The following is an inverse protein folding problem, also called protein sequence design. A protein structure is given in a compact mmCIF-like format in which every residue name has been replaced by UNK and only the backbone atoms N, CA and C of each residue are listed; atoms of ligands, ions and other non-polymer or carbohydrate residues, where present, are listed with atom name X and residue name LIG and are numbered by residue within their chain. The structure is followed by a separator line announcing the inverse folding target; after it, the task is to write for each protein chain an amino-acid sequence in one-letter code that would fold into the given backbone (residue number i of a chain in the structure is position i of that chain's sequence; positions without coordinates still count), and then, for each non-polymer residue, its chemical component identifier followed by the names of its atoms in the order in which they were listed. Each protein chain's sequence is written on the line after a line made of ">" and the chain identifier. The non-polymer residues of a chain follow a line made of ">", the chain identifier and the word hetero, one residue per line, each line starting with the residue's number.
data_IF_667528946460
#
_entry.id   IF_667528946460
#
_cell.length_a   1.000
_cell.length_b   1.000
_cell.length_c   1.000
_cell.angle_alpha   90.00
_cell.angle_beta   90.00
_cell.angle_gamma   90.00
#
_symmetry.space_group_name_H-M   'P 1'
#
loop_
_entity.id
_entity.type
_entity.pdbx_description
1 polymer ?
#
# COMPACT_ATOMS: atom_id res chain seq x y z
N UNK A 1 -10.22 2.21 -15.94
CA UNK A 1 -11.52 1.70 -14.70
C UNK A 1 -11.09 1.93 -13.59
N UNK A 2 -12.35 2.62 -12.48
CA UNK A 2 -11.63 3.13 -11.14
C UNK A 2 -12.30 1.55 -10.26
N UNK A 3 -11.39 1.97 -9.05
CA UNK A 3 -11.76 1.02 -7.91
C UNK A 3 -13.31 1.31 -7.59
N UNK A 4 -14.11 2.55 -8.13
CA UNK A 4 -15.38 2.56 -8.07
C UNK A 4 -16.39 1.86 -7.80
N UNK A 5 -15.86 1.10 -9.73
CA UNK A 5 -16.71 0.62 -10.59
C UNK A 5 -17.09 -1.18 -9.33
N UNK A 6 -15.89 -1.94 -8.18
CA UNK A 6 -16.34 -2.72 -7.31
C UNK A 6 -17.46 -2.63 -6.28
N UNK A 7 -18.45 -1.38 -6.32
CA UNK A 7 -18.98 -1.35 -5.35
C UNK A 7 -20.10 -2.63 -5.66
N UNK A 8 -20.34 -3.65 -6.39
CA UNK A 8 -21.57 -4.12 -6.63
C UNK A 8 -20.97 -5.26 -6.46
N UNK A 9 -21.35 -6.44 -5.57
CA UNK A 9 -21.77 -7.87 -5.27
C UNK A 9 -19.93 -8.25 -4.25
N UNK A 10 -19.85 -7.79 -3.26
CA UNK A 10 -18.93 -8.74 -2.26
C UNK A 10 -19.64 -8.50 -1.33
N UNK A 11 -21.00 -9.39 -1.00
CA UNK A 11 -21.42 -9.80 0.42
C UNK A 11 -20.26 -10.92 0.73
N UNK A 12 -19.76 -11.24 1.77
CA UNK A 12 -18.91 -12.20 2.85
C UNK A 12 -17.36 -12.62 2.53
N UNK A 13 -16.80 -11.54 1.80
CA UNK A 13 -15.06 -12.50 1.94
C UNK A 13 -13.99 -11.20 1.48
N UNK A 14 -13.77 -9.78 1.78
CA UNK A 14 -13.10 -8.94 2.38
C UNK A 14 -13.33 -7.85 2.31
N UNK A 15 -13.35 -6.52 3.21
CA UNK A 15 -13.60 -5.64 3.15
C UNK A 15 -12.53 -5.00 1.88
N UNK A 16 -12.80 -3.48 1.03
CA UNK A 16 -12.15 -2.85 0.09
C UNK A 16 -10.47 -2.56 0.89
N UNK A 17 -10.67 -2.36 2.07
CA UNK A 17 -9.30 -2.09 2.85
C UNK A 17 -8.58 -2.98 3.24
N UNK A 18 -8.86 -3.88 3.34
CA UNK A 18 -8.33 -5.24 3.55
C UNK A 18 -7.33 -6.00 2.28
N UNK A 19 -8.14 -5.58 0.97
CA UNK A 19 -7.66 -5.71 -0.33
C UNK A 19 -6.31 -4.80 -0.46
N UNK A 20 -6.79 -3.89 0.02
CA UNK A 20 -5.47 -2.40 -0.41
C UNK A 20 -4.21 -2.93 0.94
N UNK A 21 -4.74 -2.93 2.03
CA UNK A 21 -3.55 -3.68 2.92
C UNK A 21 -2.81 -5.07 2.44
N UNK A 22 -3.28 -6.15 1.93
CA UNK A 22 -2.82 -6.68 1.31
C UNK A 22 -2.05 -6.68 0.18
N UNK A 23 -2.72 -5.99 -0.82
CA UNK A 23 -1.31 -5.17 -1.83
C UNK A 23 -0.33 -4.10 -0.99
N UNK A 24 -0.58 -3.32 -0.24
CA UNK A 24 0.71 -2.77 0.42
C UNK A 24 1.68 -3.98 0.56
N UNK A 25 1.46 -4.52 1.49
CA UNK A 25 2.03 -5.54 2.56
C UNK A 25 2.88 -6.51 1.27
N UNK A 26 2.12 -6.69 0.45
CA UNK A 26 2.82 -7.96 -1.18
C UNK A 26 3.82 -6.70 -1.70
N UNK A 27 3.35 -5.97 -1.92
CA UNK A 27 4.52 -4.88 -2.17
C UNK A 27 6.21 -4.83 -1.29
N UNK A 28 5.43 -4.07 -0.68
CA UNK A 28 6.59 -3.65 0.69
C UNK A 28 7.47 -5.46 0.99
N UNK A 29 6.62 -6.06 0.82
CA UNK A 29 7.60 -7.27 0.79
C UNK A 29 8.25 -7.90 0.34
N UNK A 30 7.88 -7.85 -1.27
CA UNK A 30 8.78 -7.83 -2.43
C UNK A 30 9.80 -6.75 -2.45
N UNK A 31 9.72 -5.53 -2.01
CA UNK A 31 10.81 -4.30 -2.08
C UNK A 31 12.08 -4.59 -0.83
N UNK A 32 11.21 -5.27 0.23
CA UNK A 32 12.18 -5.98 1.21
C UNK A 32 13.23 -6.72 0.54
N UNK A 33 13.06 -7.75 0.08
CA UNK A 33 13.62 -8.86 -1.06
C UNK A 33 14.91 -7.95 -1.39
N UNK A 34 14.82 -6.86 -1.86
CA UNK A 34 15.93 -6.20 -2.96
C UNK A 34 16.52 -5.46 -2.31
N UNK A 35 16.02 -4.86 -0.81
CA UNK A 35 17.10 -3.90 -0.19
C UNK A 35 18.40 -4.01 -0.65
N UNK A 36 18.83 -5.43 0.42
CA UNK A 36 20.09 -5.40 0.65
C UNK A 36 21.25 -5.64 -0.51
N UNK A 37 20.68 -6.12 -1.68
CA UNK A 37 21.30 -6.26 -2.45
C UNK A 37 20.97 -5.35 -3.48
N UNK A 38 20.02 -4.19 -3.80
CA UNK A 38 20.15 -3.05 -4.12
C UNK A 38 21.14 -1.65 -3.39
N UNK A 39 21.31 -1.73 -2.37
CA UNK A 39 22.26 -1.21 -1.51
C UNK A 39 23.94 -1.66 -1.25
N UNK A 40 24.33 -2.93 -1.95
CA UNK A 40 25.19 -3.45 -2.49
C UNK A 40 25.56 -3.38 -3.85
N UNK A 41 24.59 -2.84 -4.57
CA UNK A 41 24.92 -2.75 -6.16
C UNK A 41 26.02 -0.88 -6.22
N UNK A 42 27.37 -1.67 -6.24
CA UNK A 42 27.91 -0.46 -6.92
C UNK A 42 28.02 -0.30 -8.67
N UNK A 43 27.60 -1.09 -9.34
CA UNK A 43 27.56 -0.66 -10.59
C UNK A 43 26.44 -1.04 -11.59
N UNK A 44 26.11 0.09 -12.48
CA UNK A 44 25.31 0.15 -13.42
C UNK A 44 24.65 -1.21 -13.83
N UNK A 45 25.74 -2.16 -13.90
CA UNK A 45 25.12 -3.79 -14.43
C UNK A 45 24.22 -4.29 -13.43
N UNK A 46 25.01 -3.87 -11.66
CA UNK A 46 24.38 -4.77 -10.70
C UNK A 46 22.94 -4.73 -10.93
N UNK A 47 22.89 -2.83 -11.14
CA UNK A 47 21.32 -2.19 -10.67
C UNK A 47 20.75 -3.12 -12.02
N UNK A 48 21.01 -2.94 -13.17
CA UNK A 48 20.01 -3.31 -14.40
C UNK A 48 19.72 -5.11 -13.82
N UNK A 49 20.42 -5.78 -13.43
CA UNK A 49 20.34 -7.41 -13.07
C UNK A 49 19.29 -7.25 -11.90
N UNK A 50 19.38 -6.22 -10.78
CA UNK A 50 17.98 -6.62 -10.43
C UNK A 50 16.82 -5.67 -10.61
N UNK A 51 16.88 -4.67 -11.67
CA UNK A 51 15.84 -4.72 -12.30
C UNK A 51 15.54 -5.47 -12.86
N UNK A 52 15.71 -6.46 -13.83
CA UNK A 52 16.04 -7.42 -14.30
C UNK A 52 15.23 -8.59 -13.52
N UNK A 53 15.83 -8.66 -12.20
CA UNK A 53 15.23 -9.90 -11.28
C UNK A 53 14.08 -9.68 -10.58
N UNK A 54 13.37 -8.52 -10.94
CA UNK A 54 11.67 -8.37 -10.14
C UNK A 54 11.64 -7.15 -9.52
N UNK A 55 13.00 -6.61 -9.53
CA UNK A 55 12.59 -4.89 -8.74
C UNK A 55 12.04 -3.69 -9.39
N UNK A 56 12.51 -4.09 -10.93
CA UNK A 56 11.81 -2.99 -11.98
C UNK A 56 9.98 -3.16 -12.10
N UNK A 57 9.52 -4.74 -12.06
CA UNK A 57 8.37 -4.92 -11.89
C UNK A 57 7.41 -4.65 -10.44
N UNK A 58 8.20 -4.72 -9.52
CA UNK A 58 7.66 -4.48 -8.15
C UNK A 58 7.71 -2.71 -7.77
N UNK A 59 8.73 -2.08 -8.62
CA UNK A 59 8.67 -0.32 -8.46
C UNK A 59 7.67 -0.02 -9.55
N UNK A 60 7.23 -0.51 -10.47
CA UNK A 60 6.19 -0.37 -11.32
C UNK A 60 4.93 -0.83 -10.36
N UNK A 61 4.97 -1.74 -9.72
CA UNK A 61 3.51 -1.97 -9.14
C UNK A 61 3.02 -0.71 -7.74
N UNK A 62 4.21 -0.52 -7.65
CA UNK A 62 4.52 0.16 -6.23
C UNK A 62 3.94 1.32 -6.98
N UNK A 63 4.35 2.19 -8.11
CA UNK A 63 3.68 3.08 -8.71
C UNK A 63 2.31 3.45 -9.04
N UNK A 64 1.87 2.30 -10.14
CA UNK A 64 0.56 2.24 -10.32
C UNK A 64 -0.27 1.81 -8.33
N UNK A 65 0.27 1.24 -7.82
CA UNK A 65 -0.71 1.52 -6.60
C UNK A 65 -1.00 2.85 -5.97
N UNK A 66 0.02 3.63 -6.06
CA UNK A 66 0.29 5.10 -5.62
C UNK A 66 -0.82 5.75 -6.58
N UNK A 67 -0.75 5.89 -7.73
CA UNK A 67 -1.53 6.70 -8.89
C UNK A 67 -3.17 6.18 -8.39
N UNK A 68 -3.55 4.61 -8.48
CA UNK A 68 -4.73 4.82 -8.03
C UNK A 68 -5.47 5.08 -7.05
N UNK A 69 -4.36 5.13 -5.66
CA UNK A 69 -5.06 5.59 -4.35
C UNK A 69 -5.03 7.54 -4.95
N UNK A 70 -4.03 8.43 -5.12
CA UNK A 70 -4.01 9.69 -6.01
C UNK A 70 -5.21 9.81 -6.42
N UNK A 71 -5.87 9.26 -7.33
CA UNK A 71 -7.22 9.28 -8.18
C UNK A 71 -8.10 9.37 -7.54
N UNK A 72 -8.39 8.30 -6.48
CA UNK A 72 -9.41 7.98 -5.60
C UNK A 72 -9.40 9.44 -4.51
N UNK A 73 -8.18 9.84 -4.06
CA UNK A 73 -8.44 11.21 -3.18
C UNK A 73 -8.67 12.25 -3.94
N UNK A 74 -8.08 12.34 -5.17
CA UNK A 74 -8.68 13.67 -5.60
C UNK A 74 -10.00 13.33 -6.15
N UNK A 75 -11.13 12.61 -5.96
CA UNK A 75 -11.99 12.35 -6.33
C UNK A 75 -13.56 13.19 -5.71
N UNK A 76 -14.04 13.66 -6.07
CA UNK A 76 -15.29 14.62 -5.16
C UNK A 76 -16.35 13.19 -4.34
N UNK A 77 -16.05 12.39 -4.42
CA UNK A 77 -16.65 11.45 -3.87
C UNK A 77 -16.02 11.08 -2.58
N UNK A 78 -14.63 11.17 -2.30
CA UNK A 78 -13.94 10.90 -0.92
C UNK A 78 -14.53 11.49 0.08
N UNK A 79 -14.68 10.39 1.40
CA UNK A 79 -14.77 10.80 2.27
C UNK A 79 -14.05 11.19 3.41
N UNK A 80 -12.72 11.45 2.94
CA UNK A 80 -11.77 11.56 4.19
C UNK A 80 -11.77 13.02 4.70
N UNK A 81 -11.38 12.99 5.98
CA UNK A 81 -11.49 14.76 6.24
C UNK A 81 -10.48 15.26 5.30
N UNK A 82 -10.32 16.46 5.17
CA UNK A 82 -9.66 17.26 4.22
C UNK A 82 -8.36 17.51 4.28
N UNK A 83 -8.00 17.61 5.61
CA UNK A 83 -6.74 17.66 6.24
C UNK A 83 -6.30 16.53 5.88
N UNK A 84 -6.38 15.56 6.21
CA UNK A 84 -5.97 13.63 6.01
C UNK A 84 -5.78 13.36 4.49
N UNK A 85 -6.82 13.96 4.11
CA UNK A 85 -6.45 13.40 2.18
C UNK A 85 -5.40 14.65 1.11
N UNK A 86 -5.53 16.09 2.50
CA UNK A 86 -4.16 16.68 1.74
C UNK A 86 -2.85 15.84 1.98
N UNK A 87 -2.80 15.41 3.36
CA UNK A 87 -1.63 15.15 3.70
C UNK A 87 -1.38 13.44 3.00
N UNK A 88 -2.17 12.26 2.46
CA UNK A 88 -2.10 11.82 2.03
C UNK A 88 -1.83 11.96 0.20
N UNK A 89 -2.58 12.89 -0.29
CA UNK A 89 -2.04 13.09 -1.93
C UNK A 89 -0.83 13.61 -1.94
N UNK A 90 0.01 14.85 -0.86
CA UNK A 90 1.33 15.18 -0.79
C UNK A 90 2.33 13.74 -0.52
N UNK A 91 1.74 12.50 0.00
CA UNK A 91 2.60 11.45 -0.06
C UNK A 91 2.78 11.00 -0.84
N UNK A 92 1.53 10.55 -1.83
CA UNK A 92 1.85 10.13 -3.85
C UNK A 92 1.99 10.55 -4.04
N UNK A 93 2.29 12.03 -4.28
CA UNK A 93 2.93 12.88 -5.43
C UNK A 93 4.78 12.70 -5.18
N UNK A 94 5.15 12.90 -3.62
CA UNK A 94 6.38 12.50 -3.08
C UNK A 94 6.90 10.83 -3.81
N UNK A 95 5.94 9.54 -3.19
CA UNK A 95 5.96 8.70 -3.96
C UNK A 95 6.27 8.31 -5.53
N UNK A 96 5.40 8.85 -6.31
CA UNK A 96 6.10 9.15 -7.57
C UNK A 96 7.01 9.09 -8.17
N UNK A 97 7.28 10.72 -7.72
CA UNK A 97 8.84 11.23 -7.90
C UNK A 97 9.83 10.44 -7.45
N UNK A 98 9.74 9.87 -6.10
CA UNK A 98 10.87 9.21 -5.19
C UNK A 98 11.28 7.53 -6.03
N UNK A 99 10.04 6.87 -7.01
CA UNK A 99 10.43 5.97 -7.41
C UNK A 99 11.06 6.18 -8.90
N UNK A 100 11.10 6.99 -9.21
CA UNK A 100 10.97 7.19 -10.18
C UNK A 100 12.56 7.63 -10.19
N UNK A 101 13.18 8.26 -8.93
CA UNK A 101 14.37 8.32 -8.91
C UNK A 101 15.48 7.15 -8.62
N UNK A 102 14.32 6.18 -7.88
CA UNK A 102 14.78 5.14 -7.56
C UNK A 102 15.28 4.11 -8.87
N UNK A 103 14.20 3.89 -10.04
CA UNK A 103 14.35 3.65 -11.27
C UNK A 103 15.84 3.80 -12.37
N UNK A 104 15.96 5.34 -11.96
CA UNK A 104 17.04 6.21 -12.40
C UNK A 104 18.50 5.96 -11.81
N UNK A 105 18.22 5.06 -10.28
CA UNK A 105 19.47 4.42 -9.42
C UNK A 105 19.86 5.80 -8.75
N UNK A 106 18.63 6.42 -8.66
CA UNK A 106 19.27 8.42 -7.81
C UNK A 106 18.80 8.19 -6.49
N UNK A 107 18.28 7.40 -6.20
CA UNK A 107 17.83 7.17 -4.82
C UNK A 107 17.55 5.55 -4.11
N UNK A 108 17.29 5.75 -2.62
CA UNK A 108 17.51 4.49 -1.83
C UNK A 108 15.70 4.01 -1.73
N UNK A 109 15.30 2.47 -2.13
CA UNK A 109 14.05 1.84 -2.07
C UNK A 109 14.04 2.13 -0.57
N UNK A 110 14.51 2.69 0.13
CA UNK A 110 14.25 2.10 1.98
C UNK A 110 12.75 3.43 2.31
N UNK A 111 13.34 4.44 1.79
CA UNK A 111 12.04 5.14 2.34
C UNK A 111 10.83 4.70 1.57
N UNK A 112 10.62 4.17 0.48
CA UNK A 112 9.84 3.82 -0.19
C UNK A 112 9.15 2.81 1.01
N UNK A 113 9.61 1.41 1.21
CA UNK A 113 9.75 0.68 2.24
C UNK A 113 9.04 0.64 3.55
N UNK A 114 9.93 2.33 4.13
CA UNK A 114 8.87 3.15 5.29
C UNK A 114 7.96 3.76 5.15
N UNK A 115 7.07 4.07 3.63
CA UNK A 115 6.02 5.12 3.68
C UNK A 115 5.06 3.80 3.48
N UNK A 116 5.48 2.60 2.58
CA UNK A 116 4.18 1.66 2.51
C UNK A 116 4.19 0.79 4.20
N UNK A 117 5.18 1.25 4.77
CA UNK A 117 4.92 0.18 6.37
C UNK A 117 4.02 0.95 6.54
N UNK A 118 4.45 2.21 7.04
CA UNK A 118 3.71 3.41 7.46
C UNK A 118 1.68 3.47 7.35
N UNK A 119 1.98 3.38 5.88
CA UNK A 119 0.29 3.35 5.69
C UNK A 119 -0.32 1.64 5.42
N UNK A 120 0.41 0.97 5.60
CA UNK A 120 -0.24 -0.37 5.97
C UNK A 120 -0.22 -0.51 7.62
N UNK A 121 0.07 -0.01 8.29
CA UNK A 121 0.46 -0.02 9.70
C UNK A 121 -1.41 0.78 10.15
N UNK A 122 -1.60 1.92 9.24
CA UNK A 122 -2.46 2.49 9.48
C UNK A 122 -4.24 2.34 8.65
N UNK A 123 -3.88 1.39 7.87
CA UNK A 123 -4.86 0.08 7.28
C UNK A 123 -5.46 -0.79 8.06
N UNK A 124 -4.36 -1.69 8.85
CA UNK A 124 -4.58 -2.59 9.58
C UNK A 124 -5.44 -1.77 11.12
N UNK A 125 -4.86 -0.77 11.74
CA UNK A 125 -5.30 -0.19 13.07
C UNK A 125 -6.54 0.02 12.95
N UNK A 126 -7.18 0.76 11.76
CA UNK A 126 -8.41 1.35 11.65
C UNK A 126 -9.25 0.13 10.88
N UNK A 127 -8.87 -1.27 11.06
CA UNK A 127 -9.89 -1.84 11.10
C UNK A 127 -11.09 -1.79 12.34
N UNK A 128 -12.45 -1.73 12.19
CA UNK A 128 -13.05 -2.11 13.55
C UNK A 128 -12.91 -3.24 14.14
N UNK A 129 -11.80 -3.32 14.74
CA UNK A 129 -12.52 -4.88 15.90
C UNK A 129 -13.81 -5.13 15.88
N UNK A 130 -14.00 -6.37 14.82
CA UNK A 130 -15.25 -6.70 14.74
C UNK A 130 -16.02 -6.99 16.15
N UNK A 131 -17.72 -6.62 15.83
CA UNK A 131 -18.25 -6.27 17.13
C UNK A 131 -18.56 -7.91 17.81
N UNK A 132 -17.85 -7.67 18.92
CA UNK A 132 -17.83 -8.42 19.92
C UNK A 132 -19.24 -8.93 20.48
N UNK A 133 -20.46 -8.46 19.71
CA UNK A 133 -21.95 -8.38 20.09
C UNK A 133 -21.83 -9.27 21.24
N UNK A 134 -22.76 -8.87 22.43
CA UNK A 134 -22.76 -9.44 23.57
C UNK A 134 -23.94 -10.69 23.23
N UNK A 135 -23.24 -11.89 23.96
CA UNK A 135 -24.36 -12.35 24.06
C UNK A 135 -24.14 -13.48 25.72
N UNK A 136 -24.77 -13.18 26.56
CA UNK A 136 -24.31 -13.10 28.14
C UNK A 136 -25.29 -14.39 28.44
N UNK A 137 -24.92 -15.01 29.77
CA UNK A 137 -24.97 -16.33 30.14
C UNK A 137 -26.52 -17.08 30.94
N UNK A 138 -26.74 -17.75 29.72
CA UNK A 138 -28.27 -18.66 30.13
C UNK A 138 -27.56 -19.47 31.17
N UNK A 139 -27.50 -19.71 32.49
CA UNK A 139 -27.92 -20.51 33.36
C UNK A 139 -28.74 -21.75 32.79
N UNK A 140 -28.97 -23.68 32.82
CA UNK A 140 -29.56 -23.88 33.43
C UNK A 140 -29.11 -24.32 34.77
N UNK A 141 -30.17 -24.35 35.52
CA UNK A 141 -30.65 -24.79 36.46
C UNK A 141 -32.50 -26.07 35.90
N UNK A 142 -32.15 -27.06 36.98
CA UNK A 142 -33.62 -28.05 37.15
C UNK A 142 -33.62 -28.94 35.63
#
# INVERSE_FOLDING_TARGET
>A
MSIAAYKRTIRESESPRQIEARVFARITGDLNRHRDAFAAARSGEDRLALMADGLGRTLTENQKLWTLLRDDLASSGNQLPPQLRAQLLSIALWVERHTLKVLAGQASINALIDVNTHILAGLTRAQPKGVADGAQPHAQTV
#
